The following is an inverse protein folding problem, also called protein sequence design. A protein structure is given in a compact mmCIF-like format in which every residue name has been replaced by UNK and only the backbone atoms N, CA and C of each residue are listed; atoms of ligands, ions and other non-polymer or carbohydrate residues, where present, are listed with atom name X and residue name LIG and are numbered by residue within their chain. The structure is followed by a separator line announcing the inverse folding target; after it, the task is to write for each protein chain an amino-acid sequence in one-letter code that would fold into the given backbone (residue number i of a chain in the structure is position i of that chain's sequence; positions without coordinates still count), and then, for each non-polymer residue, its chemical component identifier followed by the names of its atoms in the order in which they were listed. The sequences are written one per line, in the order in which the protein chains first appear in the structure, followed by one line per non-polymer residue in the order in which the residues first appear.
data_IF_533945339539
#
_entry.id   IF_533945339539
#
_cell.length_a   1.000
_cell.length_b   1.000
_cell.length_c   1.000
_cell.angle_alpha   90.00
_cell.angle_beta   90.00
_cell.angle_gamma   90.00
#
_symmetry.space_group_name_H-M   'P 1'
#
loop_
_entity.id
_entity.type
_entity.pdbx_description
1 polymer ?
#
# COMPACT_ATOMS: atom_id res chain seq x y z
N UNK A 1 -0.03 -6.87 -10.00
CA UNK A 1 0.88 -5.47 -10.31
C UNK A 1 2.63 -5.48 -10.02
N UNK A 2 3.28 -4.71 -11.07
CA UNK A 2 4.38 -4.25 -10.83
C UNK A 2 5.06 -2.78 -11.06
N UNK A 3 5.80 -2.88 -10.55
CA UNK A 3 6.43 -1.45 -9.99
C UNK A 3 8.03 -1.67 -9.64
N UNK A 4 8.92 -1.07 -10.65
CA UNK A 4 10.31 -1.31 -11.43
C UNK A 4 10.32 -3.23 -10.66
N UNK A 5 11.13 -3.70 -9.71
CA UNK A 5 11.29 -4.82 -9.85
C UNK A 5 10.34 -5.52 -8.73
N UNK A 6 9.52 -4.96 -8.22
CA UNK A 6 8.54 -5.00 -6.86
C UNK A 6 7.37 -5.78 -7.93
N UNK A 7 7.24 -6.97 -7.79
CA UNK A 7 5.92 -7.60 -8.31
C UNK A 7 5.16 -8.30 -7.68
N UNK A 8 3.75 -7.77 -7.65
CA UNK A 8 2.55 -8.78 -6.42
C UNK A 8 1.81 -9.44 -7.34
N UNK A 9 1.97 -11.18 -7.03
CA UNK A 9 1.62 -12.03 -8.11
C UNK A 9 0.16 -11.89 -7.11
N UNK A 10 -1.39 -11.79 -7.50
CA UNK A 10 -2.43 -11.49 -7.09
C UNK A 10 -3.78 -12.91 -7.91
N UNK A 11 -3.58 -13.88 -7.13
CA UNK A 11 -4.33 -14.98 -7.64
C UNK A 11 -5.76 -14.63 -7.00
N UNK A 12 -6.78 -14.84 -7.86
CA UNK A 12 -8.40 -15.21 -7.38
C UNK A 12 -8.67 -16.43 -7.49
N UNK A 13 -7.68 -17.31 -7.61
CA UNK A 13 -7.92 -19.04 -7.81
C UNK A 13 -8.20 -19.11 -6.26
N UNK A 14 -9.72 -20.18 -6.35
CA UNK A 14 -9.76 -21.24 -5.00
C UNK A 14 -8.37 -22.00 -4.90
N UNK A 15 -7.94 -21.92 -3.51
CA UNK A 15 -7.23 -23.34 -3.51
C UNK A 15 -5.64 -22.85 -3.48
N UNK A 16 -5.57 -21.16 -3.88
CA UNK A 16 -4.14 -20.78 -4.01
C UNK A 16 -3.76 -19.07 -3.22
N UNK A 17 -4.90 -18.82 -2.86
CA UNK A 17 -4.59 -17.49 -1.83
C UNK A 17 -5.57 -17.47 -0.74
N UNK A 18 -5.72 -16.85 -0.05
CA UNK A 18 -6.49 -16.44 1.29
C UNK A 18 -7.39 -15.45 0.93
N UNK A 19 -9.10 -15.19 0.94
CA UNK A 19 -9.62 -14.03 0.81
C UNK A 19 -9.27 -12.90 1.42
N UNK A 20 -9.01 -12.27 1.34
CA UNK A 20 -9.15 -10.85 1.70
C UNK A 20 -8.14 -10.78 2.46
N UNK A 21 -6.94 -11.02 2.45
CA UNK A 21 -5.52 -10.92 2.92
C UNK A 21 -5.46 -9.59 2.73
N UNK A 22 -4.36 -9.34 4.13
CA UNK A 22 -3.97 -7.87 3.87
C UNK A 22 -2.17 -7.73 4.03
N UNK A 23 -2.01 -7.08 3.17
CA UNK A 23 -0.30 -6.84 2.25
C UNK A 23 -0.04 -5.00 2.92
N UNK A 24 1.28 -4.90 3.83
CA UNK A 24 1.79 -3.93 3.81
C UNK A 24 3.23 -3.70 3.50
N UNK A 25 3.13 -2.86 2.46
CA UNK A 25 3.95 -2.78 0.92
C UNK A 25 4.96 -0.52 1.79
N UNK A 26 6.07 -1.25 2.25
CA UNK A 26 6.52 0.10 2.69
C UNK A 26 6.77 0.88 0.51
N UNK A 27 7.38 2.25 1.06
CA UNK A 27 7.45 3.04 0.08
C UNK A 27 8.33 3.76 0.12
N UNK A 28 9.11 4.82 -0.41
CA UNK A 28 9.86 6.03 -0.11
C UNK A 28 8.97 7.36 0.04
N UNK A 29 8.04 7.54 -1.04
CA UNK A 29 6.82 8.53 -0.83
C UNK A 29 5.62 8.20 -0.87
N UNK A 30 4.58 7.71 -0.06
CA UNK A 30 3.43 7.12 0.07
C UNK A 30 2.68 8.48 -0.58
N UNK A 31 2.78 9.59 -0.44
CA UNK A 31 1.99 10.87 -0.78
C UNK A 31 2.27 11.10 -2.25
N UNK A 32 3.55 10.98 -3.09
CA UNK A 32 3.95 11.12 -4.58
C UNK A 32 3.08 9.69 -4.78
N UNK A 33 3.53 8.46 -4.34
CA UNK A 33 3.01 7.49 -4.90
C UNK A 33 1.16 7.43 -4.90
N UNK A 34 0.55 8.32 -3.80
CA UNK A 34 -0.97 8.40 -4.28
C UNK A 34 -1.22 9.27 -5.19
N UNK A 35 -0.88 10.00 -5.38
CA UNK A 35 -0.88 11.16 -6.50
C UNK A 35 -0.33 10.17 -8.31
N UNK A 36 0.51 9.70 -7.99
CA UNK A 36 0.86 8.76 -9.64
C UNK A 36 -0.25 7.78 -9.93
N UNK A 37 -0.94 7.12 -8.60
CA UNK A 37 -1.65 6.25 -8.61
C UNK A 37 -2.74 7.04 -9.54
N UNK A 38 -3.59 8.25 -8.73
CA UNK A 38 -4.51 8.68 -8.83
C UNK A 38 -4.57 9.43 -10.12
N UNK A 39 -3.45 9.83 -10.56
CA UNK A 39 -3.24 10.45 -12.48
C UNK A 39 -3.64 9.44 -13.09
N UNK A 40 -3.50 7.98 -12.94
CA UNK A 40 -3.47 7.02 -14.11
C UNK A 40 -4.70 6.26 -13.93
N UNK A 41 -5.81 6.60 -13.33
CA UNK A 41 -7.40 6.70 -13.29
C UNK A 41 -7.37 4.87 -13.30
N UNK A 42 -6.93 4.52 -12.19
CA UNK A 42 -7.31 3.27 -12.10
C UNK A 42 -8.51 3.04 -11.60
N UNK A 43 -10.11 2.72 -12.07
CA UNK A 43 -11.18 2.86 -12.00
C UNK A 43 -11.54 2.90 -10.52
N UNK A 44 -11.07 1.20 -9.85
CA UNK A 44 -11.11 0.53 -9.10
C UNK A 44 -10.49 0.54 -7.81
N UNK A 45 -9.54 1.19 -8.12
CA UNK A 45 -8.11 1.36 -7.04
C UNK A 45 -7.63 2.30 -6.59
N UNK A 46 -8.68 3.35 -7.28
CA UNK A 46 -8.40 5.13 -7.07
C UNK A 46 -7.85 5.32 -5.34
N UNK A 47 -6.95 5.46 -4.87
CA UNK A 47 -6.49 5.99 -3.72
C UNK A 47 -7.03 7.43 -2.60
N UNK A 48 -7.57 7.37 -1.57
CA UNK A 48 -7.86 8.30 -0.72
C UNK A 48 -6.50 9.00 -0.40
N UNK A 49 -6.67 10.01 0.48
CA UNK A 49 -5.98 10.71 0.81
C UNK A 49 -4.75 10.07 1.98
N UNK A 50 -3.70 9.93 1.89
CA UNK A 50 -2.50 9.07 2.81
C UNK A 50 -2.72 10.44 4.32
N UNK A 51 -2.93 8.77 5.16
CA UNK A 51 -3.24 9.43 6.58
C UNK A 51 -2.59 9.10 7.55
N UNK A 52 -1.64 10.08 8.59
CA UNK A 52 -1.14 9.72 9.63
C UNK A 52 -1.48 8.58 10.32
N UNK A 53 -1.04 7.95 10.97
CA UNK A 53 -1.12 6.72 11.57
C UNK A 53 -0.15 6.80 13.00
N UNK A 54 -0.88 6.54 14.46
CA UNK A 54 0.02 6.91 15.81
C UNK A 54 0.96 6.31 15.80
N UNK A 55 1.17 5.06 14.86
CA UNK A 55 2.50 4.37 14.75
C UNK A 55 3.75 5.02 14.19
N UNK A 56 3.64 6.15 13.35
CA UNK A 56 5.07 6.90 13.07
C UNK A 56 4.75 6.15 11.62
N UNK A 57 3.44 6.51 11.12
CA UNK A 57 3.58 5.92 9.37
C UNK A 57 2.69 6.71 8.72
N UNK A 58 2.96 6.80 7.93
CA UNK A 58 1.72 7.58 6.61
C UNK A 58 1.03 6.46 5.69
N UNK A 59 0.09 6.52 5.49
CA UNK A 59 -0.37 5.09 5.00
C UNK A 59 -1.81 5.39 3.99
N UNK A 60 -1.57 4.72 2.81
CA UNK A 60 -2.92 4.54 1.98
C UNK A 60 -3.24 3.31 1.91
N UNK A 61 -4.77 2.78 1.80
CA UNK A 61 -4.70 1.33 1.36
C UNK A 61 -5.92 1.37 0.35
N UNK A 62 -5.57 0.89 -0.65
CA UNK A 62 -6.31 -0.02 -1.84
C UNK A 62 -6.76 -1.72 -1.67
N UNK A 63 -8.04 -1.58 -2.21
CA UNK A 63 -8.57 -2.47 -2.45
C UNK A 63 -8.40 -2.96 -4.26
N UNK A 64 -7.83 -4.36 -3.80
CA UNK A 64 -7.87 -4.53 -5.61
C UNK A 64 -9.04 -5.54 -5.62
N UNK A 65 -8.81 -5.83 -7.21
CA UNK A 65 -10.48 -6.81 -7.45
C UNK A 65 -10.76 -7.95 -6.69
N UNK A 66 -10.16 -8.70 -6.07
CA UNK A 66 -10.33 -9.68 -5.38
C UNK A 66 -10.58 -10.03 -3.50
N UNK A 67 -10.69 -8.03 -3.33
CA UNK A 67 -11.12 -7.73 -2.14
C UNK A 67 -9.78 -8.18 -0.60
N UNK A 68 -8.71 -8.22 -1.74
CA UNK A 68 -7.38 -7.83 -0.68
C UNK A 68 -6.91 -6.46 -0.37
N UNK A 69 -6.43 -6.16 0.67
CA UNK A 69 -5.92 -4.89 1.10
C UNK A 69 -4.89 -4.77 1.26
N UNK A 70 -4.12 -3.54 -0.04
CA UNK A 70 -2.98 -3.32 -0.02
C UNK A 70 -2.84 -2.05 0.85
N UNK A 71 -2.10 -2.14 1.79
CA UNK A 71 -1.92 -0.69 2.79
C UNK A 71 -0.02 -0.49 2.00
N UNK A 72 -0.04 0.60 1.65
CA UNK A 72 1.32 1.65 1.04
C UNK A 72 1.88 2.35 2.18
N UNK A 73 3.12 2.45 2.64
CA UNK A 73 3.54 3.05 3.57
C UNK A 73 4.56 3.59 3.66
N UNK A 74 4.39 5.18 4.46
CA UNK A 74 6.34 5.54 4.15
C UNK A 74 6.35 5.53 5.67
N UNK A 75 7.34 5.21 6.53
CA UNK A 75 8.11 5.85 7.80
C UNK A 75 8.18 7.14 7.96
N UNK A 76 7.84 7.72 9.37
CA UNK A 76 7.85 9.20 9.54
C UNK A 76 9.44 9.16 9.89
N UNK A 77 10.22 10.21 9.83
CA UNK A 77 12.21 10.40 10.12
C UNK A 77 11.60 10.54 11.43
N UNK A 78 10.30 11.31 12.41
CA UNK A 78 10.38 11.44 13.69
C UNK A 78 10.31 10.37 14.32
N UNK A 79 9.73 9.14 13.58
CA UNK A 79 9.59 7.66 14.58
C UNK A 79 10.80 6.40 14.44
N UNK A 80 11.14 6.78 13.32
CA UNK A 80 12.46 6.15 13.32
C UNK A 80 13.39 6.33 14.05
N UNK A 81 13.55 7.27 14.74
CA UNK A 81 14.80 7.27 15.77
C UNK A 81 14.51 6.42 17.23
N UNK A 82 12.87 6.24 17.73
CA UNK A 82 12.77 5.19 18.56
C UNK A 82 13.03 3.50 18.53
N UNK A 83 13.32 3.18 17.55
CA UNK A 83 13.37 2.13 17.33
C UNK A 83 14.95 1.12 16.72
N UNK A 84 16.01 2.54 17.42
CA UNK A 84 17.44 2.14 16.77
C UNK A 84 18.00 1.70 18.34
N UNK A 85 17.64 0.55 18.81
CA UNK A 85 18.56 0.06 19.91
C UNK A 85 18.70 -1.52 19.69
#
# INVERSE_FOLDING_TARGET
MKLGDCALHLSEHYGDGSPGAAVRIPVDDVAAYARALRAKAFGNATPGDPKETPWGTREITIADPAGNRLTFFTEQANFRQAHAR
#
